data_IF_909096141455
#
_entry.id   IF_909096141455
#
_cell.length_a   1.000
_cell.length_b   1.000
_cell.length_c   1.000
_cell.angle_alpha   90.00
_cell.angle_beta   90.00
_cell.angle_gamma   90.00
#
_symmetry.space_group_name_H-M   'P 1'
#
loop_
_entity.id
_entity.type
_entity.pdbx_description
1 polymer ?
#
# COMPACT_ATOMS: atom_id res chain seq x y z
N UNK A 1 67.97 14.95 0.47
CA UNK A 1 67.44 14.72 -0.64
C UNK A 1 66.22 13.06 -0.35
N UNK A 2 67.08 12.19 -0.36
CA UNK A 2 66.12 10.85 -0.07
C UNK A 2 64.86 10.87 1.14
N UNK A 3 65.33 11.78 2.38
CA UNK A 3 64.64 11.82 3.30
C UNK A 3 63.07 12.77 3.14
N UNK A 4 63.14 13.68 2.07
CA UNK A 4 61.98 14.44 1.07
C UNK A 4 60.75 13.17 0.77
N UNK A 5 61.58 12.68 -0.37
CA UNK A 5 61.05 11.64 -1.16
C UNK A 5 59.95 10.10 0.00
N UNK A 6 60.99 10.25 0.66
CA UNK A 6 60.41 8.99 2.10
C UNK A 6 58.97 9.59 2.58
N UNK A 7 59.52 10.99 2.85
CA UNK A 7 57.85 11.55 3.89
C UNK A 7 56.90 11.47 2.81
N UNK A 8 56.99 12.11 1.28
CA UNK A 8 55.87 12.63 0.69
C UNK A 8 55.22 10.91 0.22
N UNK A 9 56.08 9.69 0.19
CA UNK A 9 55.80 8.55 -0.39
C UNK A 9 54.78 8.03 1.14
N UNK A 10 55.15 8.55 2.01
CA UNK A 10 54.26 7.84 3.48
C UNK A 10 53.04 8.90 3.42
N UNK A 11 53.45 10.30 3.53
CA UNK A 11 51.78 10.71 3.01
C UNK A 11 51.02 10.69 2.11
N UNK A 12 51.34 10.53 1.01
CA UNK A 12 50.61 10.03 -0.29
C UNK A 12 49.72 8.32 0.68
N UNK A 13 50.48 7.79 0.97
CA UNK A 13 49.76 6.05 1.53
C UNK A 13 48.57 6.34 2.34
N UNK A 14 49.07 7.98 2.98
CA UNK A 14 48.02 7.73 4.33
C UNK A 14 46.56 8.83 3.54
N UNK A 15 47.00 9.08 2.87
CA UNK A 15 45.69 9.97 2.00
C UNK A 15 45.04 9.17 1.89
N UNK A 16 45.80 8.52 0.81
CA UNK A 16 44.84 6.91 -0.44
C UNK A 16 44.15 6.52 0.88
N UNK A 17 44.99 5.81 1.86
CA UNK A 17 43.91 4.82 2.83
C UNK A 17 43.22 5.52 3.52
N UNK A 18 43.19 6.92 3.83
CA UNK A 18 41.98 7.83 4.30
C UNK A 18 40.74 8.01 3.71
N UNK A 19 41.36 8.43 2.05
CA UNK A 19 40.36 8.78 0.98
C UNK A 19 39.06 7.14 0.50
N UNK A 20 39.97 5.90 0.68
CA UNK A 20 39.56 4.87 0.73
C UNK A 20 38.48 4.46 1.82
N UNK A 21 38.47 4.94 2.80
CA UNK A 21 37.74 4.39 4.28
C UNK A 21 36.57 5.72 4.12
N UNK A 22 36.85 7.05 3.65
CA UNK A 22 35.69 7.89 2.98
C UNK A 22 35.00 7.57 2.18
N UNK A 23 35.29 6.40 1.33
CA UNK A 23 34.49 6.09 -0.03
C UNK A 23 33.49 4.45 0.47
N UNK A 24 34.17 4.08 1.40
CA UNK A 24 33.58 2.86 1.63
C UNK A 24 32.45 3.23 2.84
N UNK A 25 32.71 4.09 3.24
CA UNK A 25 31.52 4.96 4.18
C UNK A 25 30.28 5.91 3.24
N UNK A 26 30.76 6.09 2.47
CA UNK A 26 29.86 6.92 1.63
C UNK A 26 28.69 5.43 0.98
N UNK A 27 29.41 4.47 0.70
CA UNK A 27 28.50 3.66 -0.06
C UNK A 27 27.65 2.74 0.40
N UNK A 28 27.52 2.84 1.57
CA UNK A 28 26.58 1.83 2.74
C UNK A 28 25.40 2.87 2.71
N UNK A 29 25.15 4.09 2.54
CA UNK A 29 24.03 4.68 2.96
C UNK A 29 22.56 4.25 1.69
N UNK A 30 23.14 3.47 0.76
CA UNK A 30 22.34 3.36 -0.21
C UNK A 30 21.49 2.13 -0.59
N UNK A 31 22.45 1.14 0.27
CA UNK A 31 21.62 -0.46 0.81
C UNK A 31 20.35 -0.20 2.07
N UNK A 32 20.13 0.83 2.79
CA UNK A 32 19.77 0.70 3.83
C UNK A 32 18.61 1.19 3.68
N UNK A 33 18.11 1.92 3.16
CA UNK A 33 16.65 2.85 2.38
C UNK A 33 15.76 1.21 2.44
N UNK A 34 15.79 0.57 1.11
CA UNK A 34 15.24 -0.49 0.58
C UNK A 34 15.12 -1.81 1.00
N UNK A 35 15.95 -2.29 2.11
CA UNK A 35 15.81 -3.08 2.75
C UNK A 35 14.75 -2.80 4.11
N UNK A 36 14.87 -1.57 4.69
CA UNK A 36 13.49 -1.10 5.65
C UNK A 36 12.75 -1.12 5.31
N UNK A 37 12.17 -0.79 3.88
CA UNK A 37 10.75 -0.58 2.94
C UNK A 37 10.20 -2.22 3.34
N UNK A 38 11.18 -2.80 2.63
CA UNK A 38 10.26 -4.51 2.76
C UNK A 38 9.94 -4.87 4.54
N UNK A 39 11.13 -4.89 4.95
CA UNK A 39 11.08 -5.08 6.41
C UNK A 39 10.01 -4.74 7.04
N UNK A 40 9.11 -3.04 7.11
CA UNK A 40 8.31 -2.39 7.46
C UNK A 40 7.16 -3.31 7.33
N UNK A 41 6.79 -3.44 5.37
CA UNK A 41 5.98 -4.18 4.45
C UNK A 41 5.48 -5.35 5.52
N UNK A 42 6.77 -6.15 5.45
CA UNK A 42 6.25 -7.65 6.43
C UNK A 42 6.15 -7.36 7.46
N UNK A 43 6.70 -6.91 8.40
CA UNK A 43 5.64 -6.20 10.05
C UNK A 43 4.23 -6.15 9.83
N UNK A 44 3.93 -5.21 8.69
CA UNK A 44 2.21 -4.51 8.91
C UNK A 44 1.54 -5.78 8.04
N UNK A 45 1.95 -6.45 7.14
CA UNK A 45 1.49 -7.65 6.57
C UNK A 45 0.93 -8.67 8.03
N UNK A 46 2.37 -8.99 8.78
CA UNK A 46 2.37 -10.05 9.49
C UNK A 46 0.77 -9.61 10.73
N UNK A 47 0.92 -7.90 11.29
CA UNK A 47 -0.15 -7.79 11.89
C UNK A 47 -1.51 -7.58 11.63
N UNK A 48 -1.71 -7.67 10.13
CA UNK A 48 -2.51 -7.59 9.25
C UNK A 48 -3.31 -9.19 9.49
N UNK A 49 -2.47 -10.15 9.14
CA UNK A 49 -3.02 -11.45 9.41
C UNK A 49 -2.59 -12.43 10.35
N UNK A 50 -1.86 -11.90 11.34
CA UNK A 50 -2.06 -12.31 12.47
C UNK A 50 -3.64 -12.05 13.05
N UNK A 51 -4.17 -10.93 12.87
CA UNK A 51 -4.97 -10.53 13.81
C UNK A 51 -6.39 -10.98 12.74
N UNK A 52 -6.28 -11.38 11.31
CA UNK A 52 -7.39 -12.39 10.45
C UNK A 52 -7.27 -13.35 11.37
N UNK A 53 -6.01 -14.22 11.31
CA UNK A 53 -6.50 -15.50 11.72
C UNK A 53 -7.11 -16.14 13.24
N UNK A 54 -6.55 -15.12 13.99
CA UNK A 54 -7.15 -15.12 15.54
C UNK A 54 -8.16 -14.49 15.51
N UNK A 55 -9.02 -13.20 15.06
CA UNK A 55 -10.65 -12.87 15.05
C UNK A 55 -11.51 -13.10 14.06
N UNK A 56 -11.08 -13.99 12.75
CA UNK A 56 -12.22 -14.34 11.98
C UNK A 56 -13.02 -14.83 12.23
N UNK A 57 -13.40 -15.27 13.42
CA UNK A 57 -14.73 -16.20 14.24
C UNK A 57 -15.64 -14.94 14.50
N UNK A 58 -15.00 -13.62 14.57
CA UNK A 58 -15.85 -12.52 15.60
C UNK A 58 -16.38 -12.07 13.76
N UNK A 59 -16.42 -12.43 12.81
CA UNK A 59 -17.09 -11.57 11.23
C UNK A 59 -18.78 -12.53 11.36
N UNK A 60 -18.54 -13.72 12.00
CA UNK A 60 -20.21 -13.91 12.37
C UNK A 60 -20.57 -13.66 13.55
N UNK A 61 -19.95 -13.28 14.69
CA UNK A 61 -20.17 -13.51 16.18
C UNK A 61 -20.81 -11.44 16.66
N UNK A 62 -19.52 -11.28 16.20
CA UNK A 62 -19.34 -9.54 16.43
C UNK A 62 -18.77 -9.00 15.22
N UNK A 63 -19.36 -8.46 13.89
CA UNK A 63 -19.23 -7.83 13.17
C UNK A 63 -18.30 -6.04 13.22
N UNK A 64 -19.19 -6.05 13.72
CA UNK A 64 -18.37 -4.46 14.35
C UNK A 64 -17.10 -4.08 15.10
N UNK A 65 -16.81 -5.18 16.34
CA UNK A 65 -15.57 -5.72 16.95
C UNK A 65 -14.82 -6.58 15.61
N UNK A 66 -14.84 -6.90 14.90
CA UNK A 66 -14.46 -6.96 14.15
C UNK A 66 -13.96 -6.13 13.00
N UNK A 67 -14.24 -5.43 12.61
CA UNK A 67 -14.06 -4.24 11.68
C UNK A 67 -13.06 -3.17 12.71
N UNK A 68 -13.20 -2.89 14.10
CA UNK A 68 -13.08 -2.20 14.67
C UNK A 68 -11.09 -2.75 14.90
N UNK A 69 -11.01 -4.06 14.97
CA UNK A 69 -9.81 -4.40 15.75
C UNK A 69 -8.98 -4.54 14.22
N UNK A 70 -9.55 -4.98 12.99
CA UNK A 70 -9.11 -4.74 11.56
C UNK A 70 -8.84 -3.29 11.25
N UNK A 71 -9.44 -1.86 11.33
CA UNK A 71 -8.93 -0.87 11.22
C UNK A 71 -7.96 -0.73 12.07
N UNK A 72 -7.47 -1.20 13.35
CA UNK A 72 -6.04 -1.00 13.94
C UNK A 72 -5.16 -2.00 13.47
N UNK A 73 -5.60 -3.18 12.87
CA UNK A 73 -4.17 -3.65 12.26
C UNK A 73 -3.33 -3.39 10.79
N UNK A 74 -4.43 -2.65 10.79
CA UNK A 74 -4.23 -2.13 9.11
C UNK A 74 -3.88 -0.55 9.07
N UNK A 75 -4.01 0.20 10.06
CA UNK A 75 -3.52 1.55 10.16
C UNK A 75 -2.16 2.26 9.97
N UNK A 76 -0.87 1.02 10.46
CA UNK A 76 0.39 1.08 10.17
C UNK A 76 0.69 1.73 8.43
N UNK A 77 -0.09 0.89 7.97
CA UNK A 77 -0.20 0.76 6.59
C UNK A 77 -0.93 1.42 5.59
N UNK A 78 -2.06 1.60 5.66
CA UNK A 78 -3.29 2.56 5.12
C UNK A 78 -3.74 3.77 5.91
N UNK A 79 -3.50 4.85 4.95
CA UNK A 79 -4.44 6.26 5.20
C UNK A 79 -5.70 6.15 4.63
N UNK A 80 -6.75 6.19 5.46
CA UNK A 80 -8.03 6.49 4.65
C UNK A 80 -8.44 7.92 4.17
N UNK A 81 -8.32 8.54 4.95
CA UNK A 81 -7.78 9.78 4.21
C UNK A 81 -7.20 10.09 3.31
N UNK A 82 -6.17 9.97 2.68
CA UNK A 82 -5.00 9.83 1.39
C UNK A 82 -6.03 9.30 0.49
N UNK A 83 -6.34 7.62 0.54
CA UNK A 83 -6.96 7.32 0.04
C UNK A 83 -8.39 8.12 -0.64
N UNK A 84 -9.17 8.39 -0.12
CA UNK A 84 -10.36 8.85 -0.09
C UNK A 84 -10.43 10.39 -0.70
N UNK A 85 -9.18 10.93 -0.94
CA UNK A 85 -8.92 12.38 -1.26
C UNK A 85 -8.58 11.73 -3.07
N UNK A 86 -7.84 10.28 -2.98
CA UNK A 86 -7.64 9.56 -4.53
C UNK A 86 -8.86 9.54 -4.92
N UNK A 87 -9.57 8.69 -4.09
CA UNK A 87 -10.91 8.52 -5.49
C UNK A 87 -11.75 9.77 -5.62
N UNK A 88 -11.95 10.68 -4.38
CA UNK A 88 -12.98 11.96 -4.74
C UNK A 88 -12.19 12.63 -5.85
N UNK A 89 -10.78 12.86 -6.24
CA UNK A 89 -10.10 13.63 -6.44
C UNK A 89 -10.04 15.15 -5.98
N UNK A 90 -8.63 15.43 -6.11
CA UNK A 90 -8.24 16.43 -5.52
C UNK A 90 -9.26 17.53 -5.51
N UNK A 91 -9.77 18.42 -6.11
CA UNK A 91 -10.82 19.41 -6.63
C UNK A 91 -12.05 19.09 -5.70
N UNK A 92 -12.71 17.72 -5.96
CA UNK A 92 -13.73 17.76 -4.86
C UNK A 92 -13.66 17.28 -3.77
N UNK A 93 -12.34 16.89 -3.31
CA UNK A 93 -12.19 16.90 -2.35
C UNK A 93 -11.92 18.16 -1.20
N UNK A 94 -11.48 19.05 -1.67
CA UNK A 94 -11.03 20.31 -1.26
C UNK A 94 -12.13 20.94 -1.38
N UNK A 95 -13.36 20.99 -2.17
CA UNK A 95 -14.82 21.48 -1.71
C UNK A 95 -15.48 20.50 -0.89
N UNK A 96 -15.30 19.32 -0.76
CA UNK A 96 -15.99 18.81 0.16
C UNK A 96 -15.94 19.40 1.86
N UNK A 97 -16.92 19.41 2.77
CA UNK A 97 -16.56 19.92 4.07
C UNK A 97 -16.21 18.97 4.88
N UNK A 98 -15.52 18.55 6.15
CA UNK A 98 -15.56 17.53 7.00
C UNK A 98 -16.13 16.48 6.77
N UNK A 99 -17.29 17.12 7.20
CA UNK A 99 -18.45 16.03 7.49
C UNK A 99 -18.19 15.35 6.02
N UNK A 100 -18.72 15.54 5.08
CA UNK A 100 -18.53 15.03 3.89
C UNK A 100 -17.50 13.66 3.60
N UNK A 101 -16.34 14.76 4.20
CA UNK A 101 -14.92 13.61 3.92
C UNK A 101 -15.19 12.29 4.90
N UNK A 102 -15.55 12.27 6.30
CA UNK A 102 -15.43 11.46 6.94
C UNK A 102 -16.96 10.54 7.02
N UNK A 103 -17.80 11.15 6.07
CA UNK A 103 -19.37 10.40 5.82
C UNK A 103 -18.66 9.11 4.79
N UNK A 104 -17.66 10.00 3.40
CA UNK A 104 -17.45 9.19 2.43
C UNK A 104 -16.04 8.00 3.21
N UNK A 105 -15.42 8.62 3.73
CA UNK A 105 -14.15 7.47 4.45
C UNK A 105 -15.00 6.36 5.20
N UNK A 106 -16.06 7.15 6.08
CA UNK A 106 -16.71 5.44 6.52
C UNK A 106 -17.69 4.86 5.68
N UNK A 107 -18.25 5.39 4.55
CA UNK A 107 -19.11 4.52 3.57
C UNK A 107 -17.90 3.52 3.00
N UNK A 108 -17.05 4.43 2.08
CA UNK A 108 -15.90 3.72 1.64
C UNK A 108 -15.05 2.34 2.14
N UNK A 109 -14.85 2.90 3.53
CA UNK A 109 -14.63 1.63 4.24
C UNK A 109 -15.28 0.17 4.51
N UNK A 110 -16.81 1.04 4.92
CA UNK A 110 -17.87 -0.14 4.87
C UNK A 110 -18.00 -1.20 4.12
N UNK A 111 -18.28 -0.84 2.67
CA UNK A 111 -18.42 -0.83 1.46
C UNK A 111 -17.04 -2.31 1.22
N UNK A 112 -16.02 -1.30 0.87
CA UNK A 112 -14.80 -2.34 0.90
C UNK A 112 -14.67 -3.46 1.68
N UNK A 113 -15.07 -2.95 3.08
CA UNK A 113 -14.64 -4.55 4.23
C UNK A 113 -15.96 -5.43 3.88
N UNK A 114 -17.09 -5.06 4.09
CA UNK A 114 -18.39 -6.18 3.62
C UNK A 114 -17.98 -7.07 2.48
N UNK A 115 -17.86 -6.52 1.53
CA UNK A 115 -17.49 -7.59 0.24
C UNK A 115 -16.11 -8.04 0.38
N UNK A 116 -15.07 -7.77 0.91
CA UNK A 116 -13.55 -8.48 0.79
C UNK A 116 -13.40 -9.37 1.89
N UNK A 117 -14.19 -9.12 3.25
CA UNK A 117 -13.72 -9.60 4.84
C UNK A 117 -13.72 -11.44 4.16
N UNK A 118 -14.52 -11.96 3.48
CA UNK A 118 -14.19 -13.66 3.34
C UNK A 118 -13.16 -13.88 2.33
N UNK A 119 -12.57 -13.09 1.18
CA UNK A 119 -11.45 -13.19 0.49
C UNK A 119 -10.37 -12.75 1.76
N UNK A 120 -10.32 -12.39 2.07
CA UNK A 120 -9.17 -12.08 3.36
C UNK A 120 -8.87 -13.34 4.33
N UNK A 121 -9.99 -13.95 4.36
CA UNK A 121 -9.53 -15.41 4.80
C UNK A 121 -8.55 -16.26 4.37
N UNK A 122 -8.86 -16.72 2.78
CA UNK A 122 -8.25 -17.53 2.01
C UNK A 122 -6.89 -17.02 2.21
N UNK A 123 -6.49 -15.82 2.31
CA UNK A 123 -4.81 -15.41 2.01
C UNK A 123 -4.27 -16.36 2.91
N UNK A 124 -3.16 -16.50 2.96
CA UNK A 124 -2.36 -17.05 3.76
C UNK A 124 -0.83 -16.00 3.65
N UNK A 125 -0.50 -15.17 4.78
CA UNK A 125 0.32 -14.65 4.73
C UNK A 125 2.03 -15.07 4.51
N UNK A 126 1.97 -16.46 4.74
CA UNK A 126 3.38 -17.00 4.11
C UNK A 126 3.32 -17.46 2.18
N UNK A 127 2.20 -17.35 1.78
CA UNK A 127 2.03 -17.28 0.33
C UNK A 127 1.99 -15.32 -0.21
N UNK A 128 1.99 -14.87 0.80
CA UNK A 128 2.30 -13.48 0.20
C UNK A 128 4.31 -13.14 0.41
N UNK A 129 4.45 -12.68 -1.14
CA UNK A 129 6.10 -12.04 -1.61
C UNK A 129 6.18 -11.44 -2.28
N UNK A 130 7.15 -10.61 -1.37
CA UNK A 130 7.42 -9.04 -1.56
C UNK A 130 8.96 -9.65 -3.24
N UNK A 131 8.39 -9.05 -4.33
CA UNK A 131 9.09 -9.82 -5.48
C UNK A 131 9.79 -8.35 -6.06
N UNK A 132 9.99 -7.82 -5.87
CA UNK A 132 10.96 -6.40 -6.11
C UNK A 132 9.76 -4.92 -5.74
N UNK A 133 11.08 -3.87 -5.52
CA UNK A 133 10.27 -2.76 -5.02
C UNK A 133 11.45 -1.85 -5.98
N UNK A 134 10.59 -0.22 -6.40
CA UNK A 134 12.25 0.70 -6.94
C UNK A 134 11.14 1.98 -6.41
N UNK A 135 11.40 3.07 -6.55
CA UNK A 135 10.98 4.52 -6.33
C UNK A 135 11.20 5.43 -7.54
N UNK A 136 10.10 5.71 -8.29
CA UNK A 136 9.52 6.17 -8.62
C UNK A 136 9.79 7.42 -9.34
N UNK A 137 10.89 8.19 -10.50
CA UNK A 137 11.21 9.40 -10.86
C UNK A 137 12.54 9.64 -9.94
N UNK A 138 13.15 8.52 -8.61
CA UNK A 138 14.47 8.93 -8.11
C UNK A 138 13.43 9.79 -6.84
N UNK A 139 12.66 9.82 -6.66
CA UNK A 139 11.70 10.38 -5.50
C UNK A 139 11.70 9.49 -4.12
N UNK A 140 12.59 9.25 -3.38
CA UNK A 140 12.74 8.69 -2.44
C UNK A 140 11.12 8.10 -1.36
N UNK A 141 10.33 9.02 -1.38
CA UNK A 141 8.94 9.36 -0.49
C UNK A 141 7.87 8.59 -1.42
N UNK A 142 8.46 8.26 -2.44
CA UNK A 142 7.38 7.18 -3.15
C UNK A 142 7.96 5.97 -3.80
N UNK A 143 7.28 5.02 -3.81
CA UNK A 143 7.78 3.48 -4.06
C UNK A 143 6.70 3.21 -4.53
N UNK A 144 6.94 1.74 -5.42
CA UNK A 144 6.21 0.65 -5.97
C UNK A 144 6.44 -0.58 -5.37
N UNK A 145 6.04 -1.39 -5.02
CA UNK A 145 6.14 -2.58 -4.33
C UNK A 145 5.58 -3.81 -5.32
N UNK A 146 6.35 -4.45 -5.68
CA UNK A 146 5.37 -5.78 -6.31
C UNK A 146 5.48 -6.81 -5.70
N UNK A 147 4.42 -7.62 -5.49
CA UNK A 147 3.88 -8.24 -4.66
C UNK A 147 3.46 -9.95 -5.55
N UNK A 148 3.29 -10.85 -5.27
CA UNK A 148 2.64 -12.18 -5.65
C UNK A 148 1.68 -12.97 -4.57
N UNK A 149 0.84 -13.41 -4.54
CA UNK A 149 0.03 -14.03 -3.20
C UNK A 149 -0.43 -14.86 -4.14
N UNK A 150 -0.23 -16.52 -3.83
CA UNK A 150 -0.81 -17.90 -4.46
C UNK A 150 -1.60 -18.17 -3.42
N UNK A 151 -3.21 -18.19 -4.28
CA UNK A 151 -4.59 -17.97 -3.55
C UNK A 151 -4.92 -19.29 -4.45
N UNK A 152 -5.03 -20.61 -3.90
CA UNK A 152 -5.56 -21.66 -4.03
C UNK A 152 -4.90 -22.28 -5.37
N UNK A 153 -3.59 -21.83 -5.95
CA UNK A 153 -2.67 -22.64 -6.85
C UNK A 153 -2.74 -21.28 -7.78
N UNK A 154 -3.44 -20.48 -7.68
CA UNK A 154 -3.19 -19.42 -8.85
C UNK A 154 -2.04 -18.33 -7.65
N UNK A 155 -1.10 -18.03 -9.09
CA UNK A 155 -0.64 -16.98 -8.47
C UNK A 155 -1.45 -15.22 -9.27
N UNK A 156 -1.81 -14.32 -8.34
CA UNK A 156 -2.09 -13.43 -8.44
C UNK A 156 -1.03 -12.18 -8.12
N UNK A 157 -0.81 -11.07 -9.05
CA UNK A 157 0.37 -10.01 -8.87
C UNK A 157 -0.46 -8.43 -8.16
N UNK A 158 0.07 -8.07 -7.18
CA UNK A 158 -0.40 -7.43 -6.37
C UNK A 158 0.82 -6.21 -6.42
N UNK A 159 0.06 -4.82 -6.92
CA UNK A 159 1.61 -3.65 -6.91
C UNK A 159 0.83 -2.88 -5.87
N UNK A 160 1.26 -2.37 -4.86
CA UNK A 160 1.05 -1.27 -4.17
C UNK A 160 1.97 -0.18 -4.49
N UNK A 161 0.91 1.12 -4.63
CA UNK A 161 1.75 2.50 -4.90
C UNK A 161 1.65 3.09 -3.48
N UNK A 162 3.21 3.09 -3.24
CA UNK A 162 3.11 3.54 -1.74
C UNK A 162 4.08 5.31 -1.53
N UNK A 163 3.27 6.16 -0.77
CA UNK A 163 3.94 7.08 -0.50
C UNK A 163 4.66 7.36 1.24
N UNK A 164 5.67 7.67 1.56
CA UNK A 164 6.24 8.46 2.92
C UNK A 164 5.10 9.62 3.32
N UNK A 165 4.22 9.58 4.61
CA UNK A 165 3.86 10.13 5.07
C UNK A 165 4.32 10.77 6.46
N UNK A 166 5.17 11.91 6.60
CA UNK A 166 5.54 12.14 8.07
C UNK A 166 6.32 10.69 8.69
N UNK A 167 6.99 10.60 7.50
CA UNK A 167 8.29 9.44 8.18
C UNK A 167 7.47 8.07 7.97
N UNK A 168 6.41 7.61 7.55
CA UNK A 168 5.49 6.09 7.79
C UNK A 168 5.25 5.83 6.82
N UNK A 169 5.22 4.91 5.69
CA UNK A 169 4.75 4.38 4.60
C UNK A 169 3.37 4.43 4.56
N UNK A 170 2.64 4.70 3.63
CA UNK A 170 1.27 4.09 3.13
C UNK A 170 0.79 3.53 1.95
N UNK A 171 0.18 2.69 1.99
CA UNK A 171 -0.44 2.51 0.44
C UNK A 171 -1.31 3.48 0.35
N UNK A 172 -0.94 3.75 -1.24
CA UNK A 172 -1.81 4.94 -1.83
C UNK A 172 -2.43 4.91 -3.09
N UNK A 173 -2.38 3.39 -3.38
CA UNK A 173 -2.95 2.91 -4.64
C UNK A 173 -2.77 1.36 -4.67
N UNK A 174 -3.34 0.68 -5.39
CA UNK A 174 -3.47 -1.10 -5.27
C UNK A 174 -3.91 -1.36 -6.62
N UNK A 175 -3.49 -1.97 -7.07
CA UNK A 175 -3.14 -2.93 -8.69
C UNK A 175 -3.33 -4.38 -8.57
N UNK A 176 -4.24 -5.05 -8.95
CA UNK A 176 -4.88 -6.70 -8.54
C UNK A 176 -4.89 -6.96 -10.26
N UNK A 177 -3.91 -8.06 -10.26
CA UNK A 177 -3.81 -8.43 -11.92
C UNK A 177 -4.23 -7.08 -13.33
N UNK A 178 -3.36 -6.19 -13.20
CA UNK A 178 -3.16 -5.12 -14.34
C UNK A 178 -4.41 -3.69 -13.49
N UNK A 179 -5.49 -4.43 -12.79
CA UNK A 179 -6.49 -3.72 -12.40
C UNK A 179 -6.31 -2.83 -11.38
N UNK A 180 -6.19 -1.24 -11.56
CA UNK A 180 -5.85 0.13 -10.70
C UNK A 180 -7.07 0.34 -10.01
N UNK A 181 -7.48 0.11 -9.00
CA UNK A 181 -8.81 0.02 -7.90
C UNK A 181 -8.84 1.46 -7.73
N UNK A 182 -8.39 2.21 -7.71
CA UNK A 182 -7.89 3.68 -7.00
C UNK A 182 -8.75 4.71 -8.51
N UNK A 183 -8.21 3.77 -9.33
CA UNK A 183 -8.77 4.93 -10.79
C UNK A 183 -9.85 4.34 -10.94
N UNK A 184 -10.53 3.08 -10.59
CA UNK A 184 -11.88 2.72 -10.86
C UNK A 184 -12.93 3.48 -9.91
N UNK A 185 -12.47 3.41 -8.75
CA UNK A 185 -13.33 3.96 -7.73
C UNK A 185 -13.36 5.60 -7.98
N UNK A 186 -12.20 6.05 -8.44
CA UNK A 186 -12.46 7.46 -8.44
C UNK A 186 -13.35 7.82 -9.51
N UNK A 187 -13.51 7.09 -10.95
CA UNK A 187 -13.98 7.16 -12.44
C UNK A 187 -15.76 6.90 -12.12
N UNK A 188 -16.59 6.21 -11.05
CA UNK A 188 -17.02 6.29 -10.61
C UNK A 188 -17.71 7.08 -9.72
N UNK A 189 -16.98 7.43 -8.60
CA UNK A 189 -17.57 8.58 -7.76
C UNK A 189 -17.16 9.81 -8.73
N UNK A 190 -16.87 10.55 -9.72
CA UNK A 190 -16.62 11.28 -10.39
C UNK A 190 -17.75 11.35 -11.11
N UNK A 191 -18.29 10.17 -11.51
CA UNK A 191 -19.51 9.82 -12.57
C UNK A 191 -20.83 9.87 -11.41
N UNK A 192 -20.87 9.55 -10.68
CA UNK A 192 -21.96 9.97 -9.50
C UNK A 192 -22.04 11.34 -9.18
N UNK A 193 -20.94 11.95 -8.91
CA UNK A 193 -20.94 13.33 -8.79
C UNK A 193 -21.50 14.52 -10.09
N UNK A 194 -20.75 14.07 -11.23
CA UNK A 194 -22.06 14.68 -11.94
C UNK A 194 -23.48 14.07 -12.41
N UNK A 195 -23.47 12.80 -12.00
CA UNK A 195 -25.36 12.69 -12.44
C UNK A 195 -25.92 13.37 -11.12
N UNK A 196 -25.43 13.66 -10.13
CA UNK A 196 -26.00 14.34 -9.00
C UNK A 196 -26.13 16.09 -9.31
N UNK A 197 -25.96 16.47 -10.74
CA UNK A 197 -25.99 17.99 -11.08
C UNK A 197 -24.58 18.29 -9.87
N UNK A 198 -23.65 18.11 -10.01
CA UNK A 198 -22.04 18.28 -8.93
C UNK A 198 -22.41 18.25 -7.25
N UNK A 199 -23.60 17.24 -6.84
CA UNK A 199 -24.05 17.51 -5.63
C UNK A 199 -22.91 16.54 -5.01
N UNK A 200 -22.21 16.61 -4.02
CA UNK A 200 -20.89 15.66 -3.14
C UNK A 200 -21.68 14.71 -2.32
N UNK A 201 -22.93 15.23 -1.86
CA UNK A 201 -24.04 14.14 -0.97
C UNK A 201 -24.48 13.41 -2.03
N UNK A 202 -24.88 13.64 -2.96
CA UNK A 202 -25.47 12.52 -3.84
C UNK A 202 -24.62 11.42 -4.01
N UNK A 203 -23.27 11.91 -4.48
CA UNK A 203 -22.27 11.06 -4.55
C UNK A 203 -21.68 9.99 -3.50
N UNK A 204 -21.74 10.62 -2.67
CA UNK A 204 -21.01 9.73 -1.48
C UNK A 204 -22.64 8.89 -1.11
N UNK A 205 -23.87 9.35 -0.96
CA UNK A 205 -25.22 7.92 -0.82
C UNK A 205 -25.02 7.06 -1.68
N UNK A 206 -24.48 7.42 -3.00
CA UNK A 206 -25.00 6.40 -4.08
C UNK A 206 -23.55 5.85 -4.70
N UNK A 207 -22.46 6.17 -3.31
CA UNK A 207 -22.00 5.60 -4.21
C UNK A 207 -21.50 3.91 -3.55
N UNK A 208 -20.76 2.75 -4.27
CA UNK A 208 -21.14 1.68 -4.09
C UNK A 208 -19.76 0.96 -4.60
N UNK A 209 -19.55 -1.00 -4.59
CA UNK A 209 -18.30 -0.93 -5.48
C UNK A 209 -19.00 -1.13 -6.67
N UNK A 210 -17.78 -0.39 -7.58
CA UNK A 210 -18.29 -1.52 -9.26
C UNK A 210 -17.58 -2.40 -9.55
N UNK A 211 -19.08 -2.67 -10.44
CA UNK A 211 -19.52 -4.35 -10.83
C UNK A 211 -18.33 -5.09 -11.59
N UNK A 212 -16.94 -4.08 -12.18
CA UNK A 212 -15.32 -4.48 -12.91
C UNK A 212 -15.30 -4.73 -11.33
N UNK A 213 -14.97 -4.81 -10.60
CA UNK A 213 -14.27 -4.83 -9.49
C UNK A 213 -14.71 -6.51 -8.26
N UNK A 214 -15.65 -5.99 -8.25
CA UNK A 214 -16.64 -7.36 -8.08
C UNK A 214 -16.55 -8.61 -8.76
N UNK A 215 -16.59 -8.46 -9.78
CA UNK A 215 -15.95 -9.43 -10.94
C UNK A 215 -14.96 -9.92 -11.01
N UNK A 216 -13.75 -9.14 -11.06
CA UNK A 216 -12.46 -9.74 -10.84
C UNK A 216 -11.92 -10.19 -9.71
N UNK A 217 -12.55 -9.51 -8.76
CA UNK A 217 -11.93 -10.29 -7.13
C UNK A 217 -12.80 -11.53 -6.79
N UNK A 218 -14.30 -11.76 -7.33
CA UNK A 218 -15.11 -13.05 -7.18
C UNK A 218 -14.37 -14.02 -7.93
N UNK A 219 -14.06 -13.90 -9.48
CA UNK A 219 -12.75 -15.15 -10.14
C UNK A 219 -11.80 -15.59 -9.59
N UNK A 220 -10.90 -14.53 -8.75
CA UNK A 220 -9.91 -14.86 -7.76
C UNK A 220 -10.28 -16.40 -6.51
N UNK A 221 -12.04 -15.98 -5.85
CA UNK A 221 -12.40 -16.99 -5.07
C UNK A 221 -12.74 -18.16 -5.85
N UNK A 222 -13.25 -17.92 -7.16
CA UNK A 222 -14.01 -19.35 -7.71
C UNK A 222 -12.75 -20.60 -8.04
N UNK A 223 -12.71 -21.31 -7.55
CA UNK A 223 -11.76 -22.87 -7.88
C UNK A 223 -12.50 -22.93 -9.32
N UNK A 224 -11.41 -23.03 -10.28
CA UNK A 224 -12.13 -23.75 -11.80
C UNK A 224 -12.40 -25.08 -11.69
N UNK A 225 -13.88 -25.30 -11.86
CA UNK A 225 -14.60 -26.92 -11.96
C UNK A 225 -13.62 -26.86 -13.37
N UNK A 226 -12.85 -27.92 -12.86
CA UNK A 226 -12.72 -28.28 -14.09
C UNK A 226 -13.98 -29.32 -14.53
N UNK A 227 -13.95 -29.62 -15.79
CA UNK A 227 -15.23 -30.22 -16.63
C UNK A 227 -14.34 -31.37 -16.91
#
# INVERSE_FOLDING_TARGET
>A
MLFTEFYNKILQLFFVRNLFFILLFFSSHLIFSDEILEIYLDEQHYKLFDYINKKSDLIEKDYDAFIKGFELSIKGIIDPKEISKRVMGKKIYNEASELQKERFNLKFKNTLFESYASAFKEINYKDLKIVSHYHPKENKNNAVVKLKVNLSGRNIDFVYKMKSINGEWKIIGLIIDGVDLISIFRKQFINLFLEGNKNINYAIDNWDLPAEVNLSLIHISEPTRRM
#
